data_IF_869767319953
#
_entry.id   IF_869767319953
#
_cell.length_a   1.000
_cell.length_b   1.000
_cell.length_c   1.000
_cell.angle_alpha   90.00
_cell.angle_beta   90.00
_cell.angle_gamma   90.00
#
_symmetry.space_group_name_H-M   'P 1'
#
loop_
_entity.id
_entity.type
_entity.pdbx_description
1 polymer ?
#
# COMPACT_ATOMS: atom_id res chain seq x y z
N UNK A 1 -9.86 8.29 4.21
CA UNK A 1 -8.56 7.03 3.60
C UNK A 1 -9.00 6.00 4.59
N UNK A 2 -9.34 4.89 4.16
CA UNK A 2 -9.12 3.91 5.13
C UNK A 2 -8.46 2.64 5.16
N UNK A 3 -8.30 2.01 5.90
CA UNK A 3 -6.59 1.22 6.45
C UNK A 3 -6.61 0.14 7.06
N UNK A 4 -6.85 -1.18 5.84
CA UNK A 4 -6.80 -2.42 6.89
C UNK A 4 -5.75 -3.10 6.75
N UNK A 5 -5.14 -4.41 7.63
CA UNK A 5 -3.89 -5.30 7.95
C UNK A 5 -5.05 -6.52 8.48
N UNK A 6 -3.94 -7.25 7.83
CA UNK A 6 -4.03 -8.51 8.40
C UNK A 6 -2.79 -9.49 8.23
N UNK A 7 -2.74 -10.61 9.23
CA UNK A 7 -1.39 -10.93 9.01
C UNK A 7 -1.81 -12.80 8.63
N UNK A 8 -1.23 -13.39 7.72
CA UNK A 8 -1.04 -14.95 7.41
C UNK A 8 0.36 -15.57 7.39
N UNK A 9 0.29 -16.82 7.61
CA UNK A 9 1.28 -17.57 7.82
C UNK A 9 1.60 -17.91 6.37
N UNK A 10 3.03 -18.13 5.44
CA UNK A 10 3.50 -18.51 4.25
C UNK A 10 3.56 -20.00 4.35
N UNK A 11 4.12 -21.05 3.10
CA UNK A 11 4.34 -22.38 3.11
C UNK A 11 5.41 -22.57 4.07
N UNK A 12 5.99 -21.37 4.51
CA UNK A 12 7.38 -21.81 4.90
C UNK A 12 6.95 -21.54 6.70
N UNK A 13 5.56 -21.51 7.21
CA UNK A 13 4.94 -21.18 8.54
C UNK A 13 5.51 -20.08 8.71
N UNK A 14 6.37 -19.13 7.74
CA UNK A 14 6.29 -17.71 8.11
C UNK A 14 5.05 -16.55 8.57
N UNK A 15 4.93 -16.12 9.53
CA UNK A 15 4.07 -14.62 9.34
C UNK A 15 4.63 -13.59 8.67
N UNK A 16 3.62 -13.31 7.19
CA UNK A 16 3.30 -11.97 6.63
C UNK A 16 2.60 -11.71 7.52
N UNK A 17 3.03 -10.10 6.81
CA UNK A 17 1.54 -9.16 6.91
C UNK A 17 1.48 -8.27 5.75
N UNK A 18 -0.40 -8.16 5.47
CA UNK A 18 -0.90 -7.55 4.30
C UNK A 18 -1.39 -5.95 5.31
N UNK A 19 -0.69 -5.21 4.52
CA UNK A 19 -1.19 -3.64 4.51
C UNK A 19 -2.16 -3.58 3.54
N UNK A 20 -3.35 -2.65 3.86
CA UNK A 20 -4.16 -2.09 2.08
C UNK A 20 -4.61 -0.78 2.86
N UNK A 21 -4.97 0.06 1.58
CA UNK A 21 -5.44 1.50 1.51
C UNK A 21 -6.22 1.53 1.10
N UNK A 22 -7.08 1.90 1.05
CA UNK A 22 -8.46 2.26 0.41
C UNK A 22 -8.10 4.11 -0.02
N UNK A 23 -8.83 4.09 -1.15
CA UNK A 23 -8.51 5.89 -1.47
C UNK A 23 -9.36 6.05 -2.31
N UNK A 24 -10.48 7.71 -1.58
CA UNK A 24 -11.77 7.46 -2.00
C UNK A 24 -11.67 7.64 -3.57
N UNK A 25 -10.61 7.68 -4.46
CA UNK A 25 -10.86 7.64 -6.35
C UNK A 25 -10.68 6.00 -6.88
N UNK A 26 -11.33 5.25 -5.89
CA UNK A 26 -11.41 3.74 -6.32
C UNK A 26 -10.04 3.12 -6.21
N UNK A 27 -8.98 3.80 -6.03
CA UNK A 27 -7.71 3.18 -6.21
C UNK A 27 -7.74 2.39 -4.38
N UNK A 28 -6.70 0.85 -4.63
CA UNK A 28 -6.31 0.19 -3.50
C UNK A 28 -4.83 0.19 -3.49
N UNK A 29 -4.09 0.53 -2.48
CA UNK A 29 -2.79 0.15 -2.28
C UNK A 29 -2.55 -1.06 -1.65
N UNK A 30 -1.88 -1.92 -2.02
CA UNK A 30 -1.91 -3.70 -0.88
C UNK A 30 -0.64 -3.89 -0.91
N UNK A 31 0.00 -3.93 0.11
CA UNK A 31 1.72 -4.40 0.49
C UNK A 31 1.86 -5.45 1.13
N UNK A 32 3.03 -6.24 1.06
CA UNK A 32 3.14 -7.41 1.51
C UNK A 32 4.37 -7.33 1.92
N UNK A 33 4.71 -7.35 3.91
CA UNK A 33 6.26 -8.08 4.36
C UNK A 33 6.15 -8.87 5.20
N UNK A 34 7.59 -9.36 5.27
CA UNK A 34 7.98 -10.06 6.59
C UNK A 34 7.51 -9.56 7.80
N UNK A 35 7.36 -8.10 7.95
CA UNK A 35 7.62 -7.41 9.30
C UNK A 35 6.24 -6.26 9.16
N UNK A 36 5.50 -6.57 10.38
CA UNK A 36 4.39 -5.38 10.13
C UNK A 36 4.52 -3.97 10.09
N UNK A 37 6.24 -3.42 10.69
CA UNK A 37 6.15 -2.15 10.67
C UNK A 37 6.50 -1.87 8.64
N UNK A 38 7.28 -3.13 8.48
CA UNK A 38 7.47 -2.62 6.82
C UNK A 38 6.52 -2.34 6.24
N UNK A 39 5.60 -3.59 6.08
CA UNK A 39 4.13 -3.73 5.40
C UNK A 39 3.72 -1.98 5.73
N UNK A 40 3.62 -1.54 6.86
CA UNK A 40 2.98 0.00 7.00
C UNK A 40 4.19 1.29 6.18
N UNK A 41 5.09 1.50 6.58
CA UNK A 41 6.38 1.82 5.60
C UNK A 41 5.89 1.91 4.13
N UNK A 42 6.21 0.78 3.85
CA UNK A 42 5.80 0.73 2.44
C UNK A 42 4.59 0.77 1.80
N UNK A 43 3.32 0.71 2.59
CA UNK A 43 2.40 1.19 2.11
C UNK A 43 1.88 2.32 2.30
N UNK A 44 2.60 3.10 3.14
CA UNK A 44 2.84 4.51 3.39
C UNK A 44 3.70 5.40 1.83
N UNK A 45 4.68 5.02 1.18
CA UNK A 45 5.82 4.70 0.32
C UNK A 45 5.27 4.98 -0.95
N UNK A 46 3.92 4.06 -0.98
CA UNK A 46 3.33 3.52 -2.84
C UNK A 46 1.96 4.39 -2.56
N UNK A 47 1.49 4.80 -1.24
CA UNK A 47 0.29 5.64 -0.96
C UNK A 47 0.69 7.47 -2.03
N UNK A 48 1.95 7.68 -0.91
CA UNK A 48 3.13 8.77 -1.56
C UNK A 48 3.45 8.81 -3.18
N UNK A 49 4.25 7.63 -3.77
CA UNK A 49 3.77 7.59 -5.24
C UNK A 49 2.88 7.82 -5.72
N UNK A 50 1.68 6.90 -5.40
CA UNK A 50 0.34 7.05 -6.06
C UNK A 50 -0.25 8.65 -6.07
N UNK A 51 0.43 9.47 -5.14
CA UNK A 51 -0.16 10.81 -4.76
C UNK A 51 0.30 12.05 -5.69
N UNK A 52 1.41 11.60 -6.08
CA UNK A 52 2.87 12.29 -6.96
C UNK A 52 2.22 12.19 -8.36
N UNK A 53 1.98 10.92 -8.45
CA UNK A 53 1.14 10.79 -9.91
C UNK A 53 0.13 11.38 -10.65
N UNK A 54 -0.27 12.65 -9.76
CA UNK A 54 -1.16 13.43 -10.26
C UNK A 54 -0.76 15.01 -10.17
N UNK A 55 0.21 15.42 -10.42
CA UNK A 55 0.95 16.47 -11.15
C UNK A 55 1.77 16.60 -12.27
N UNK A 56 2.01 15.19 -13.06
CA UNK A 56 2.94 15.84 -14.12
C UNK A 56 2.03 15.65 -15.48
N UNK A 57 0.76 15.92 -15.41
CA UNK A 57 -0.17 16.27 -16.56
C UNK A 57 -1.10 17.06 -16.64
N UNK A 58 -0.45 18.49 -16.55
CA UNK A 58 -1.36 19.79 -16.49
C UNK A 58 -0.36 20.17 -17.23
N UNK A 59 -0.39 20.18 -18.73
CA UNK A 59 0.76 20.99 -19.52
C UNK A 59 0.85 20.21 -21.05
N UNK A 60 -0.24 19.57 -21.43
CA UNK A 60 -0.34 19.32 -22.62
C UNK A 60 -1.71 18.91 -23.18
N UNK A 61 -2.50 20.18 -23.11
CA UNK A 61 -3.24 20.12 -24.39
C UNK A 61 -3.55 21.73 -24.49
#
# INVERSE_FOLDING_TARGET
>A
MELGYVSAIDSNGQTIWIADAHRGDGRRFVVQADKKLTAFIELESAIRAGTANRYTSLHAY
#
